data_IF_805715021532
#
_entry.id   IF_805715021532
#
_cell.length_a   1.000
_cell.length_b   1.000
_cell.length_c   1.000
_cell.angle_alpha   90.00
_cell.angle_beta   90.00
_cell.angle_gamma   90.00
#
_symmetry.space_group_name_H-M   'P 1'
#
loop_
_entity.id
_entity.type
_entity.pdbx_description
1 polymer ?
#
# COMPACT_ATOMS: atom_id res chain seq x y z
N UNK A 1 6.80 3.50 -6.36
CA UNK A 1 6.31 2.72 -6.53
C UNK A 1 4.90 2.17 -5.66
N UNK A 2 4.03 2.68 -5.75
CA UNK A 2 2.47 2.20 -5.37
C UNK A 2 1.92 1.05 -5.51
N UNK A 3 2.25 1.12 -7.55
CA UNK A 3 1.09 0.69 -7.96
C UNK A 3 2.11 -0.18 -9.26
N UNK A 4 3.21 -0.18 -9.05
CA UNK A 4 4.13 -1.70 -10.15
C UNK A 4 3.49 -1.34 -11.42
N UNK A 5 3.28 0.00 -12.13
CA UNK A 5 2.68 0.22 -13.38
C UNK A 5 4.03 1.30 -13.51
N UNK A 6 4.27 1.16 -14.99
CA UNK A 6 5.13 2.43 -15.45
C UNK A 6 3.83 3.12 -16.35
N UNK A 7 3.99 4.06 -16.27
CA UNK A 7 3.03 4.95 -17.58
C UNK A 7 3.87 5.16 -18.74
N UNK A 8 2.91 4.94 -19.55
CA UNK A 8 3.71 5.18 -21.14
C UNK A 8 3.85 6.10 -21.49
N UNK A 9 3.17 7.74 -20.91
CA UNK A 9 3.17 8.77 -20.99
C UNK A 9 3.06 9.41 -19.84
N UNK A 10 3.93 9.77 -19.41
CA UNK A 10 4.52 10.72 -18.09
C UNK A 10 4.15 12.12 -18.33
N UNK A 11 3.26 12.60 -18.51
CA UNK A 11 2.54 14.09 -18.94
C UNK A 11 2.01 14.55 -17.44
N UNK A 12 2.36 15.49 -17.21
CA UNK A 12 1.61 16.35 -15.36
C UNK A 12 0.10 15.59 -15.61
N UNK A 13 -0.80 15.77 -16.25
CA UNK A 13 -1.96 15.19 -16.31
C UNK A 13 -2.09 13.87 -16.28
N UNK A 14 -1.66 13.15 -16.64
CA UNK A 14 -1.97 11.79 -16.82
C UNK A 14 -1.43 11.26 -15.58
N UNK A 15 -0.26 11.59 -14.98
CA UNK A 15 0.14 11.64 -13.34
C UNK A 15 -0.57 12.22 -12.09
N UNK A 16 -1.38 13.13 -12.76
CA UNK A 16 -2.75 13.53 -11.94
C UNK A 16 -3.57 12.59 -11.79
N UNK A 17 -4.25 12.32 -12.88
CA UNK A 17 -5.57 11.24 -13.11
C UNK A 17 -4.67 9.64 -12.74
N UNK A 18 -3.27 9.43 -12.70
CA UNK A 18 -3.09 8.15 -11.78
C UNK A 18 -3.23 8.13 -10.48
N UNK A 19 -2.51 9.25 -9.55
CA UNK A 19 -2.31 9.57 -8.64
C UNK A 19 -3.71 9.47 -7.89
N UNK A 20 -4.92 10.09 -8.51
CA UNK A 20 -6.43 10.92 -8.38
C UNK A 20 -7.15 9.58 -8.62
N UNK A 21 -6.62 8.39 -9.05
CA UNK A 21 -7.41 6.63 -9.46
C UNK A 21 -7.37 5.96 -8.43
N UNK A 22 -8.69 5.29 -8.36
CA UNK A 22 -8.98 4.64 -6.77
C UNK A 22 -7.94 3.26 -7.01
N UNK A 23 -7.32 3.21 -8.00
CA UNK A 23 -6.66 1.64 -7.32
C UNK A 23 -5.03 2.59 -7.17
N UNK A 24 -4.63 3.79 -7.53
CA UNK A 24 -3.54 4.43 -6.78
C UNK A 24 -4.06 4.60 -5.25
N UNK A 25 -4.80 4.77 -4.45
CA UNK A 25 -5.34 5.65 -3.57
C UNK A 25 -5.49 3.81 -2.44
N UNK A 26 -5.85 2.93 -2.88
CA UNK A 26 -6.06 1.84 -2.32
C UNK A 26 -4.64 1.12 -2.59
N UNK A 27 -3.86 0.92 -3.03
CA UNK A 27 -2.10 0.10 -3.22
C UNK A 27 -2.00 1.20 -1.92
N UNK A 28 -1.42 2.42 -2.05
CA UNK A 28 -1.25 3.20 -1.15
C UNK A 28 -1.31 3.02 0.21
N UNK A 29 -2.67 2.68 0.76
CA UNK A 29 -3.15 2.78 1.37
C UNK A 29 -2.99 1.20 2.17
N UNK A 30 -2.99 0.03 1.41
CA UNK A 30 -2.70 -1.10 1.65
C UNK A 30 -1.20 -1.33 1.99
N UNK A 31 -0.24 -0.68 1.26
CA UNK A 31 1.00 -0.31 1.40
C UNK A 31 1.35 0.34 3.09
N UNK A 32 0.84 0.80 3.20
CA UNK A 32 0.91 1.40 4.80
C UNK A 32 0.12 0.65 6.00
N UNK A 33 -0.70 -0.07 5.20
CA UNK A 33 -1.23 -0.88 6.58
C UNK A 33 -0.75 -1.96 6.10
N UNK A 34 0.03 -3.00 5.31
CA UNK A 34 1.05 -3.70 6.04
C UNK A 34 2.08 -3.49 6.49
N UNK A 35 2.49 -2.48 6.19
CA UNK A 35 3.73 -1.69 6.71
C UNK A 35 3.42 -1.79 8.46
N UNK A 36 2.34 -1.59 9.02
CA UNK A 36 1.88 -2.26 10.60
C UNK A 36 1.44 -3.32 10.93
N UNK A 37 1.05 -4.07 10.37
CA UNK A 37 0.61 -5.24 10.56
C UNK A 37 1.50 -6.57 10.65
N UNK A 38 2.73 -6.65 10.02
CA UNK A 38 3.55 -7.41 10.08
C UNK A 38 4.25 -7.88 11.92
N UNK A 39 4.41 -6.48 11.84
CA UNK A 39 4.89 -5.96 13.16
C UNK A 39 3.89 -6.34 14.35
N UNK A 40 2.76 -6.19 14.48
CA UNK A 40 1.18 -5.85 15.00
C UNK A 40 0.62 -7.51 15.54
N UNK A 41 0.46 -8.29 14.08
CA UNK A 41 0.71 -9.57 13.97
C UNK A 41 1.43 -10.43 14.53
N UNK A 42 2.75 -10.24 14.14
CA UNK A 42 3.93 -11.23 15.16
C UNK A 42 3.85 -10.98 16.64
N UNK A 43 3.50 -9.84 17.09
CA UNK A 43 3.50 -9.32 19.03
C UNK A 43 1.93 -10.15 19.27
N UNK A 44 0.58 -10.00 18.44
CA UNK A 44 -0.02 -10.18 18.95
C UNK A 44 -0.31 -12.10 18.86
N UNK A 45 0.53 -12.61 17.64
CA UNK A 45 0.82 -14.36 17.66
C UNK A 45 1.55 -14.53 19.14
N UNK A 46 2.76 -13.64 19.15
CA UNK A 46 3.38 -14.32 20.48
C UNK A 46 2.71 -14.34 22.03
N UNK A 47 1.92 -13.72 22.12
CA UNK A 47 0.72 -13.10 22.89
C UNK A 47 -0.36 -14.24 23.29
N UNK A 48 -0.86 -14.97 21.72
CA UNK A 48 -1.63 -15.81 22.11
C UNK A 48 -1.52 -17.03 22.15
N UNK A 49 0.28 -17.29 21.95
CA UNK A 49 1.09 -18.47 21.88
C UNK A 49 1.20 -18.79 23.23
N UNK A 50 1.85 -17.60 24.42
CA UNK A 50 1.75 -17.83 25.53
C UNK A 50 0.68 -17.73 26.47
N UNK A 51 -0.45 -17.87 26.18
CA UNK A 51 -1.99 -18.21 27.14
C UNK A 51 -2.83 -19.32 26.23
#
# INVERSE_FOLDING_TARGET
>A
DYCDIFLTHDSASVRKAHNAGWKHISMVREYYSELGQDKTQAVIDQITRAY
#
